data_IF_851392958472
#
_entry.id   IF_851392958472
#
_cell.length_a   1.000
_cell.length_b   1.000
_cell.length_c   1.000
_cell.angle_alpha   90.00
_cell.angle_beta   90.00
_cell.angle_gamma   90.00
#
_symmetry.space_group_name_H-M   'P 1'
#
loop_
_entity.id
_entity.type
_entity.pdbx_description
1 polymer ?
#
# COMPACT_ATOMS: atom_id res chain seq x y z
N UNK A 1 -6.07 10.65 10.31
CA UNK A 1 -5.25 12.15 9.67
C UNK A 1 -6.28 11.56 8.13
N UNK A 2 -6.59 10.45 7.58
CA UNK A 2 -6.97 10.23 6.10
C UNK A 2 -8.11 9.35 5.70
N UNK A 3 -9.54 9.82 6.52
CA UNK A 3 -10.47 8.64 6.90
C UNK A 3 -11.10 8.16 5.25
N UNK A 4 -10.36 8.72 4.08
CA UNK A 4 -10.33 8.30 3.09
C UNK A 4 -9.85 7.10 2.94
N UNK A 5 -9.02 6.52 3.51
CA UNK A 5 -8.39 5.32 3.40
C UNK A 5 -9.33 4.25 3.99
N UNK A 6 -10.30 4.26 5.07
CA UNK A 6 -10.82 3.28 6.00
C UNK A 6 -11.40 2.55 5.17
N UNK A 7 -12.12 2.67 3.71
CA UNK A 7 -13.27 2.22 3.13
C UNK A 7 -12.26 0.89 2.56
N UNK A 8 -10.45 0.92 2.85
CA UNK A 8 -9.90 0.18 1.89
C UNK A 8 -8.56 -0.33 3.09
N UNK A 9 -9.39 -0.56 4.08
CA UNK A 9 -8.72 -0.85 5.62
C UNK A 9 -8.96 -3.23 5.22
N UNK A 10 -7.71 -3.33 5.23
CA UNK A 10 -7.61 -5.01 5.23
C UNK A 10 -6.83 -5.41 6.70
N UNK A 11 -6.19 -4.79 7.20
CA UNK A 11 -5.31 -5.28 8.43
C UNK A 11 -5.46 -4.08 9.52
N UNK A 12 -5.26 -4.56 10.72
CA UNK A 12 -4.62 -3.48 11.94
C UNK A 12 -3.42 -4.23 12.36
N UNK A 13 -2.32 -3.41 12.66
CA UNK A 13 -0.95 -3.70 12.91
C UNK A 13 -0.88 -3.20 14.03
N UNK A 14 0.22 -4.27 15.01
CA UNK A 14 0.43 -3.96 16.28
C UNK A 14 1.68 -4.23 16.44
N UNK A 15 2.09 -3.43 17.49
CA UNK A 15 3.74 -3.54 17.66
C UNK A 15 3.73 -5.04 19.00
N UNK A 16 4.45 -6.25 18.51
CA UNK A 16 4.79 -7.11 18.92
C UNK A 16 5.43 -6.95 20.88
N UNK A 17 6.25 -6.17 20.68
CA UNK A 17 7.18 -5.68 22.24
C UNK A 17 6.17 -4.94 22.94
N UNK A 18 5.16 -4.36 22.77
CA UNK A 18 4.53 -3.03 23.47
C UNK A 18 3.59 -3.84 23.46
N UNK A 19 3.53 -3.14 25.23
CA UNK A 19 1.87 -4.43 25.96
C UNK A 19 0.76 -2.72 25.75
N UNK A 20 -0.53 -3.75 25.52
CA UNK A 20 -1.40 -3.48 25.46
C UNK A 20 -2.45 -3.96 26.52
N UNK A 21 -3.57 -2.60 26.83
CA UNK A 21 -3.79 -2.67 28.30
C UNK A 21 -5.62 -2.78 27.24
N UNK A 22 -5.97 -4.07 28.43
CA UNK A 22 -7.67 -3.85 28.26
C UNK A 22 -8.45 -2.89 28.60
N UNK A 23 -8.94 -1.60 28.50
CA UNK A 23 -9.61 -0.92 28.98
C UNK A 23 -11.09 -0.95 28.85
N UNK A 24 -11.49 -1.38 30.00
CA UNK A 24 -13.92 -1.14 30.13
C UNK A 24 -13.86 0.25 29.90
N UNK A 25 -14.42 0.31 28.93
CA UNK A 25 -15.70 2.01 28.57
C UNK A 25 -16.77 1.86 28.99
N UNK A 26 -18.04 1.83 30.10
CA UNK A 26 -18.77 1.52 29.88
C UNK A 26 -19.13 -0.24 29.51
N UNK A 27 -19.81 -0.36 28.27
CA UNK A 27 -20.03 -1.98 27.95
C UNK A 27 -18.92 -2.42 27.20
N UNK A 28 -18.11 -1.70 26.78
CA UNK A 28 -17.23 -2.21 26.01
C UNK A 28 -15.93 -2.44 26.26
N UNK A 29 -14.97 -3.04 25.66
CA UNK A 29 -13.64 -3.17 26.09
C UNK A 29 -12.55 -2.96 25.02
N UNK A 30 -11.99 -1.65 25.04
CA UNK A 30 -11.10 -1.07 23.68
C UNK A 30 -9.67 -1.77 24.53
N UNK A 31 -8.72 -2.07 23.44
CA UNK A 31 -7.63 -2.49 23.23
C UNK A 31 -6.58 -0.72 22.57
N UNK A 32 -5.56 -0.48 23.59
CA UNK A 32 -5.19 0.75 23.36
C UNK A 32 -3.49 0.15 23.95
N UNK A 33 -2.44 0.79 23.37
CA UNK A 33 -1.48 0.54 23.82
C UNK A 33 -0.96 1.43 25.18
N UNK A 34 -0.60 0.37 26.35
CA UNK A 34 -0.45 1.28 27.82
C UNK A 34 -0.35 2.45 27.75
N UNK A 35 0.81 2.82 27.00
CA UNK A 35 1.86 4.33 27.26
C UNK A 35 0.94 5.23 26.82
N UNK A 36 -0.12 4.83 25.50
CA UNK A 36 -1.23 5.63 24.93
C UNK A 36 -2.60 6.04 26.07
N UNK A 37 -2.49 5.22 26.51
CA UNK A 37 -4.15 4.88 27.27
C UNK A 37 -4.53 6.23 28.15
N UNK A 38 -3.60 6.71 28.70
CA UNK A 38 -4.23 8.27 29.25
C UNK A 38 -4.37 9.10 28.56
N UNK A 39 -3.31 9.56 27.49
CA UNK A 39 -3.16 10.51 26.32
C UNK A 39 -5.19 10.41 26.04
N UNK A 40 -5.16 9.03 24.97
CA UNK A 40 -6.16 8.96 24.14
C UNK A 40 -7.39 8.41 24.92
N UNK A 41 -7.79 8.27 26.75
CA UNK A 41 -8.46 8.49 27.32
C UNK A 41 -8.85 10.54 27.81
N UNK A 42 -7.85 11.08 27.89
CA UNK A 42 -7.87 13.19 27.82
C UNK A 42 -8.31 13.18 26.07
N UNK A 43 -7.84 12.75 25.63
CA UNK A 43 -8.51 13.17 24.06
C UNK A 43 -9.77 13.04 24.05
N UNK A 44 -10.08 11.62 24.42
CA UNK A 44 -11.72 11.36 23.64
C UNK A 44 -12.40 11.59 24.91
N UNK A 45 -12.27 12.21 25.82
CA UNK A 45 -13.20 12.20 26.81
C UNK A 45 -14.11 10.67 27.70
N UNK A 46 -13.50 10.25 27.47
CA UNK A 46 -13.74 8.72 28.88
C UNK A 46 -13.27 8.30 30.06
N UNK A 47 -13.90 7.82 30.88
CA UNK A 47 -13.26 6.96 31.69
C UNK A 47 -12.75 5.82 32.12
N UNK A 48 -12.23 5.07 32.14
CA UNK A 48 -11.99 3.57 31.88
C UNK A 48 -11.45 2.91 33.03
N UNK A 49 -11.76 1.58 32.98
CA UNK A 49 -11.42 0.55 34.31
C UNK A 49 -10.48 -0.38 33.62
N UNK A 50 -8.84 -0.59 33.79
CA UNK A 50 -8.03 -1.73 33.59
C UNK A 50 -8.43 -2.79 33.97
N UNK A 51 -8.84 -3.69 32.69
CA UNK A 51 -9.24 -5.02 33.45
C UNK A 51 -8.31 -6.05 33.27
N UNK A 52 -7.31 -5.90 31.93
CA UNK A 52 -6.14 -6.63 31.57
C UNK A 52 -5.21 -6.24 31.06
N UNK A 53 -3.80 -6.68 31.17
CA UNK A 53 -2.45 -6.31 29.66
C UNK A 53 -2.49 -7.69 29.19
N UNK A 54 -1.86 -7.39 27.85
CA UNK A 54 -1.48 -8.31 27.03
C UNK A 54 -0.58 -7.47 26.19
N UNK A 55 1.00 -8.74 25.96
CA UNK A 55 1.63 -8.06 25.07
C UNK A 55 1.56 -8.09 23.51
N UNK A 56 1.94 -7.16 22.59
CA UNK A 56 1.38 -6.84 21.25
C UNK A 56 1.40 -8.20 20.44
N UNK A 57 2.15 -9.07 20.75
CA UNK A 57 2.84 -10.73 20.40
C UNK A 57 1.75 -11.37 20.51
N UNK A 58 0.72 -10.97 22.01
CA UNK A 58 -0.22 -12.13 22.29
C UNK A 58 -1.84 -11.92 21.55
N UNK A 59 -1.79 -10.50 20.84
CA UNK A 59 -2.97 -10.22 20.16
C UNK A 59 -3.41 -11.00 18.55
N UNK A 60 -2.04 -11.63 18.39
CA UNK A 60 -2.09 -12.43 17.25
C UNK A 60 -0.92 -13.58 17.29
N UNK A 61 -0.89 -14.59 18.26
CA UNK A 61 -0.30 -15.43 18.54
C UNK A 61 -0.09 -16.19 17.39
N UNK A 62 1.43 -16.40 16.74
CA UNK A 62 1.63 -17.62 15.87
C UNK A 62 1.62 -18.85 16.04
N UNK A 63 1.56 -19.23 17.35
CA UNK A 63 1.35 -20.75 18.16
C UNK A 63 -0.42 -21.18 17.55
N UNK A 64 -0.74 -20.09 18.08
CA UNK A 64 -2.63 -20.58 17.63
C UNK A 64 -3.15 -19.34 16.69
N UNK A 65 -3.16 -20.14 15.50
CA UNK A 65 -4.35 -18.91 14.42
C UNK A 65 -5.82 -18.64 15.31
N UNK A 66 -6.53 -19.69 15.86
CA UNK A 66 -8.11 -19.49 15.92
C UNK A 66 -7.80 -18.55 17.32
N UNK A 67 -7.24 -17.86 18.02
CA UNK A 67 -7.15 -17.08 18.81
C UNK A 67 -6.74 -15.81 18.50
N UNK A 68 -6.66 -15.12 17.08
CA UNK A 68 -6.02 -14.68 16.43
C UNK A 68 -7.65 -13.25 16.80
N UNK A 69 -7.41 -12.26 17.02
CA UNK A 69 -8.20 -11.24 17.36
C UNK A 69 -8.50 -10.88 16.35
N UNK A 70 -9.78 -10.52 15.53
CA UNK A 70 -10.36 -9.88 14.39
C UNK A 70 -10.79 -8.61 14.15
N UNK A 71 -10.82 -7.58 13.30
CA UNK A 71 -11.58 -6.30 13.46
C UNK A 71 -12.37 -6.36 12.24
N UNK A 72 -14.12 -5.97 13.12
CA UNK A 72 -14.82 -5.78 12.24
C UNK A 72 -14.41 -4.24 10.78
N UNK A 73 -14.49 -4.62 9.70
CA UNK A 73 -14.56 -3.34 8.89
C UNK A 73 -15.64 -2.26 9.46
N UNK A 74 -15.28 -1.11 8.97
CA UNK A 74 -16.34 -0.19 9.48
C UNK A 74 -17.46 -0.10 7.95
N UNK A 75 -16.72 -0.33 6.80
CA UNK A 75 -17.38 -0.14 5.30
C UNK A 75 -17.69 -1.28 4.59
N UNK A 76 -17.66 -2.79 5.61
CA UNK A 76 -18.06 -3.74 4.65
C UNK A 76 -18.00 -4.60 5.83
N UNK A 77 -18.77 -5.83 5.08
CA UNK A 77 -18.77 -6.60 6.23
C UNK A 77 -17.78 -7.94 6.69
N UNK A 78 -16.54 -7.64 6.11
CA UNK A 78 -15.69 -8.48 6.14
C UNK A 78 -15.00 -8.14 7.76
N UNK A 79 -14.31 -8.90 7.97
CA UNK A 79 -12.68 -8.84 9.16
C UNK A 79 -12.07 -8.48 8.70
N UNK A 80 -10.86 -7.74 9.49
CA UNK A 80 -9.64 -7.12 9.28
C UNK A 80 -8.66 -8.42 10.37
N UNK A 81 -7.58 -9.08 9.95
CA UNK A 81 -6.95 -10.06 10.83
C UNK A 81 -5.97 -8.85 11.54
N UNK A 82 -5.56 -8.72 12.81
CA UNK A 82 -4.34 -8.17 13.50
C UNK A 82 -2.72 -8.52 12.97
N UNK A 83 -2.29 -7.57 12.43
CA UNK A 83 -0.87 -8.09 12.04
C UNK A 83 0.41 -7.55 12.97
N UNK A 84 1.36 -8.49 13.12
CA UNK A 84 2.38 -7.95 14.02
C UNK A 84 3.67 -7.02 12.70
N UNK A 85 4.02 -6.13 13.73
CA UNK A 85 4.86 -5.10 13.23
C UNK A 85 5.99 -4.00 14.04
N UNK A 86 6.91 -4.15 13.33
CA UNK A 86 7.98 -3.03 14.66
C UNK A 86 8.42 -2.08 14.23
N UNK A 87 7.08 -1.03 12.96
CA UNK A 87 7.18 0.26 12.55
C UNK A 87 6.11 1.10 13.31
N UNK A 88 5.03 0.42 14.20
CA UNK A 88 4.23 0.90 14.99
C UNK A 88 4.70 1.63 16.21
N UNK A 89 4.34 3.12 15.95
CA UNK A 89 5.52 3.51 17.61
C UNK A 89 4.36 3.91 18.37
N UNK A 90 4.83 4.29 19.70
CA UNK A 90 4.33 5.26 20.47
C UNK A 90 4.06 6.63 20.46
N UNK A 91 4.39 7.32 19.70
CA UNK A 91 4.52 8.62 19.64
C UNK A 91 3.26 9.67 19.34
N UNK A 92 2.04 8.67 18.29
CA UNK A 92 0.75 9.38 18.10
C UNK A 92 -0.20 7.90 17.82
N UNK A 93 -1.53 8.70 18.11
CA UNK A 93 -2.20 7.95 18.16
C UNK A 93 -2.58 6.75 18.87
N UNK A 94 -3.49 5.22 19.15
CA UNK A 94 -3.60 4.28 20.22
C UNK A 94 -2.53 3.36 20.10
N UNK A 95 -1.79 3.50 19.32
CA UNK A 95 -0.65 2.29 19.04
C UNK A 95 -1.47 0.69 18.41
N UNK A 96 -2.15 1.02 17.80
CA UNK A 96 -2.72 0.27 16.85
C UNK A 96 -2.95 1.20 15.56
N UNK A 97 -2.34 0.37 14.19
CA UNK A 97 -2.67 1.38 13.05
C UNK A 97 -3.32 0.66 12.10
N UNK A 98 -4.57 1.57 11.31
CA UNK A 98 -5.06 1.10 10.77
C UNK A 98 -3.97 0.50 8.83
N UNK A 99 -4.31 -0.64 8.47
CA UNK A 99 -3.71 -1.02 7.36
C UNK A 99 -4.54 -0.75 5.85
N UNK A 100 -4.11 -0.17 4.75
CA UNK A 100 -4.46 -0.22 3.55
C UNK A 100 -3.55 0.18 2.29
N UNK A 101 -3.43 -1.36 2.06
CA UNK A 101 -2.18 -1.66 1.38
C UNK A 101 -2.56 -0.85 0.34
N UNK A 102 -2.86 -0.56 -0.43
CA UNK A 102 -3.33 0.54 -1.69
C UNK A 102 -2.84 1.95 -1.57
N UNK A 103 -2.62 2.47 -0.19
CA UNK A 103 -2.79 3.82 0.11
C UNK A 103 -1.41 4.12 1.13
N UNK A 104 -0.50 3.57 1.51
CA UNK A 104 0.61 3.32 2.34
C UNK A 104 1.76 2.34 1.53
N UNK A 105 2.84 2.90 1.82
CA UNK A 105 4.25 1.81 1.81
C UNK A 105 4.02 0.86 2.51
N UNK A 106 4.13 1.57 3.74
CA UNK A 106 4.41 0.56 5.11
C UNK A 106 3.48 -0.67 4.79
N UNK A 107 2.20 -0.40 4.42
CA UNK A 107 0.99 -1.06 4.17
C UNK A 107 1.37 -1.92 3.48
N UNK A 108 1.64 -1.83 1.99
CA UNK A 108 2.11 -2.60 0.71
C UNK A 108 3.27 -3.46 1.03
N UNK A 109 4.22 -3.04 1.66
CA UNK A 109 5.62 -3.96 2.45
C UNK A 109 4.68 -5.20 2.86
N UNK A 110 4.55 -4.69 4.41
CA UNK A 110 3.81 -5.78 5.24
C UNK A 110 2.67 -6.53 4.45
N UNK A 111 2.05 -6.27 3.88
CA UNK A 111 0.62 -6.69 3.40
C UNK A 111 1.22 -7.78 2.17
N UNK A 112 2.67 -7.33 1.81
CA UNK A 112 3.38 -8.24 0.65
C UNK A 112 4.03 -9.51 1.47
N UNK A 113 4.91 -9.17 2.63
CA UNK A 113 5.04 -10.02 3.56
C UNK A 113 4.26 -11.17 4.28
N UNK A 114 3.33 -10.57 4.91
CA UNK A 114 2.02 -11.52 5.04
C UNK A 114 1.59 -12.25 3.83
N UNK A 115 1.51 -11.64 2.89
CA UNK A 115 0.95 -12.41 1.27
C UNK A 115 1.77 -13.49 1.16
N UNK A 116 3.06 -13.55 1.26
CA UNK A 116 4.18 -14.55 0.99
C UNK A 116 3.95 -15.60 1.55
N UNK A 117 3.49 -16.06 2.76
CA UNK A 117 3.43 -17.17 3.62
C UNK A 117 1.68 -17.58 3.81
N UNK A 118 0.46 -16.84 4.05
CA UNK A 118 -0.81 -16.94 3.45
C UNK A 118 -1.12 -17.64 2.50
N UNK A 119 -2.19 -18.61 2.86
CA UNK A 119 -2.92 -19.19 2.05
C UNK A 119 -4.06 -18.17 1.09
N UNK A 120 -4.19 -18.62 -0.44
CA UNK A 120 -5.21 -17.92 -0.99
C UNK A 120 -6.17 -17.09 -0.95
N UNK A 121 -6.32 -17.47 -0.07
CA UNK A 121 -7.73 -17.45 0.64
C UNK A 121 -7.14 -16.23 1.74
N UNK A 122 -7.00 -16.52 3.02
CA UNK A 122 -5.99 -15.23 3.58
C UNK A 122 -5.83 -14.26 2.87
N UNK A 123 -4.97 -13.99 1.83
CA UNK A 123 -4.20 -12.81 1.23
C UNK A 123 -5.26 -11.74 1.54
N UNK A 124 -4.10 -10.75 2.13
CA UNK A 124 -4.54 -9.35 1.86
C UNK A 124 -4.72 -8.20 0.52
N UNK A 125 -6.10 -8.15 0.28
CA UNK A 125 -6.21 -7.20 -1.04
C UNK A 125 -5.27 -5.92 -0.91
N UNK A 126 -4.93 -5.82 -2.36
CA UNK A 126 -3.83 -4.07 -2.10
C UNK A 126 -5.41 -3.31 -2.97
N UNK A 127 -6.16 -3.06 -2.03
CA UNK A 127 -7.34 -2.00 -2.28
C UNK A 127 -7.14 -0.92 -2.54
N UNK A 128 -7.48 -0.23 -4.03
CA UNK A 128 -7.32 1.28 -4.29
C UNK A 128 -8.60 1.38 -4.76
N UNK A 129 -9.72 1.66 -4.46
CA UNK A 129 -10.75 2.32 -4.75
C UNK A 129 -11.28 3.23 -5.49
N UNK A 130 -10.33 3.92 -6.56
CA UNK A 130 -10.09 5.47 -6.86
C UNK A 130 -9.39 5.29 -8.24
N UNK A 131 -10.19 5.80 -8.85
CA UNK A 131 -9.95 6.27 -10.36
C UNK A 131 -9.08 7.94 -10.70
N UNK A 132 -8.50 8.03 -12.05
CA UNK A 132 -7.07 8.33 -11.83
C UNK A 132 -7.36 9.61 -11.73
N UNK A 133 -8.35 9.84 -11.52
CA UNK A 133 -9.24 11.40 -10.93
C UNK A 133 -8.83 11.75 -9.61
N UNK A 134 -8.58 10.74 -8.70
CA UNK A 134 -8.97 10.38 -6.88
C UNK A 134 -10.26 10.49 -6.73
N UNK A 135 -11.09 10.02 -7.62
CA UNK A 135 -12.40 10.03 -6.94
C UNK A 135 -12.85 7.97 -6.71
N UNK A 136 -13.58 8.09 -5.81
CA UNK A 136 -13.82 6.63 -5.22
C UNK A 136 -14.69 5.75 -6.64
N UNK A 137 -14.34 4.27 -6.82
CA UNK A 137 -14.70 3.55 -7.97
C UNK A 137 -16.25 3.21 -7.31
N UNK A 138 -16.90 2.03 -8.08
CA UNK A 138 -17.86 1.19 -7.91
C UNK A 138 -17.43 0.33 -6.63
N UNK A 139 -16.30 0.03 -6.11
CA UNK A 139 -15.70 -1.11 -5.11
C UNK A 139 -16.08 0.05 -3.89
N UNK A 140 -16.66 1.14 -3.76
CA UNK A 140 -17.31 1.83 -2.50
C UNK A 140 -18.45 2.39 -3.36
N UNK A 141 -19.34 2.01 -3.27
CA UNK A 141 -20.92 2.62 -3.73
C UNK A 141 -20.89 3.67 -3.00
N UNK A 142 -21.06 3.68 -1.55
CA UNK A 142 -21.03 4.76 -0.74
C UNK A 142 -20.74 6.19 -1.00
N UNK A 143 -19.63 6.01 -1.73
CA UNK A 143 -18.80 7.16 -1.93
C UNK A 143 -18.57 7.66 -3.64
N UNK A 144 -18.79 6.43 -4.74
CA UNK A 144 -18.51 6.75 -5.59
C UNK A 144 -18.22 7.87 -6.67
N UNK A 145 -17.57 8.46 -6.91
CA UNK A 145 -17.73 9.63 -8.21
C UNK A 145 -17.50 10.72 -7.35
N UNK A 146 -16.99 10.59 -5.80
CA UNK A 146 -16.83 11.57 -4.92
C UNK A 146 -14.97 11.69 -4.89
N UNK A 147 -14.73 12.92 -4.74
CA UNK A 147 -13.01 13.24 -4.49
C UNK A 147 -12.55 12.57 -3.05
N UNK A 148 -11.41 12.21 -2.93
CA UNK A 148 -10.96 11.52 -1.36
C UNK A 148 -11.20 12.85 -0.20
N UNK A 149 -10.59 13.96 -0.54
CA UNK A 149 -11.43 14.84 0.17
C UNK A 149 -12.44 15.19 0.41
N UNK A 150 -13.36 15.46 -0.50
CA UNK A 150 -14.62 15.73 -0.71
C UNK A 150 -15.61 14.29 0.29
N UNK A 151 -15.08 13.16 0.26
CA UNK A 151 -15.15 12.09 1.50
C UNK A 151 -15.16 12.07 2.39
N UNK A 152 -13.88 12.93 2.83
CA UNK A 152 -13.71 12.72 4.55
C UNK A 152 -14.30 12.97 5.17
N UNK A 153 -15.44 14.19 5.04
CA UNK A 153 -16.43 14.56 6.68
C UNK A 153 -17.52 13.04 6.38
N UNK A 154 -18.24 12.81 4.87
CA UNK A 154 -19.06 12.03 4.56
C UNK A 154 -18.32 10.67 5.55
N UNK A 155 -17.65 9.90 5.19
CA UNK A 155 -16.89 9.26 5.77
C UNK A 155 -16.57 8.97 7.46
N UNK A 156 -16.48 10.60 7.98
CA UNK A 156 -16.42 10.58 9.50
C UNK A 156 -18.00 10.63 10.17
N UNK A 157 -18.86 10.91 9.40
CA UNK A 157 -20.48 11.28 9.64
C UNK A 157 -20.86 9.71 9.90
N UNK A 158 -20.60 8.72 9.05
CA UNK A 158 -21.12 7.52 8.75
C UNK A 158 -20.30 6.68 10.02
N UNK A 159 -19.32 7.23 10.48
CA UNK A 159 -18.75 6.69 10.98
C UNK A 159 -19.35 6.77 12.85
N UNK A 160 -19.79 7.82 12.87
CA UNK A 160 -20.61 8.48 13.67
C UNK A 160 -21.95 8.19 14.19
N UNK A 161 -22.74 7.75 12.79
CA UNK A 161 -24.18 7.14 12.63
C UNK A 161 -23.66 5.30 13.69
N UNK A 162 -22.77 5.28 12.78
CA UNK A 162 -22.41 3.49 13.22
C UNK A 162 -22.01 3.62 14.70
N UNK A 163 -21.69 4.62 15.67
CA UNK A 163 -21.38 4.55 16.60
C UNK A 163 -20.23 3.92 16.99
N UNK A 164 -19.10 4.02 15.59
CA UNK A 164 -17.78 3.46 15.63
C UNK A 164 -16.74 4.65 15.93
N UNK A 165 -17.03 5.64 15.75
CA UNK A 165 -16.86 7.43 16.41
C UNK A 165 -15.81 7.51 18.22
N UNK A 166 -14.51 7.38 18.50
CA UNK A 166 -14.56 7.75 19.59
C UNK A 166 -14.05 8.86 19.65
N UNK A 167 -13.87 9.81 19.11
CA UNK A 167 -13.39 11.12 19.24
C UNK A 167 -13.30 11.39 18.02
N UNK A 168 -13.73 13.13 17.48
CA UNK A 168 -13.29 13.93 16.30
C UNK A 168 -13.15 15.11 17.52
N UNK A 169 -11.78 15.32 17.28
CA UNK A 169 -11.27 16.43 17.45
C UNK A 169 -11.23 17.06 16.17
N UNK A 170 -12.05 18.19 16.90
CA UNK A 170 -12.84 19.39 15.91
C UNK A 170 -11.48 20.70 15.14
N UNK A 171 -10.18 20.41 16.30
CA UNK A 171 -9.24 21.31 15.90
C UNK A 171 -8.41 20.43 14.54
N UNK A 172 -8.61 21.39 13.65
CA UNK A 172 -7.63 21.04 12.15
C UNK A 172 -6.43 20.93 12.69
N UNK A 173 -5.80 19.35 12.94
CA UNK A 173 -4.81 19.11 13.07
C UNK A 173 -3.81 19.57 11.81
N UNK A 174 -3.06 20.35 12.38
CA UNK A 174 -2.06 21.39 11.15
C UNK A 174 -0.52 20.71 11.23
N UNK A 175 -0.35 19.90 9.93
CA UNK A 175 0.91 19.14 9.82
C UNK A 175 1.65 19.15 8.83
N UNK A 176 2.68 18.77 8.69
CA UNK A 176 3.18 18.93 7.22
C UNK A 176 2.11 17.36 6.55
N UNK A 177 2.20 17.87 5.27
CA UNK A 177 1.40 17.36 4.13
C UNK A 177 1.95 17.30 2.99
N UNK A 178 1.94 16.10 1.87
CA UNK A 178 2.71 16.25 0.43
C UNK A 178 1.87 16.76 -0.90
N UNK A 179 2.59 17.51 -1.40
CA UNK A 179 2.12 18.51 -2.50
C UNK A 179 2.39 19.00 -3.72
N UNK A 180 1.90 18.42 -4.78
CA UNK A 180 2.61 18.29 -5.80
C UNK A 180 3.53 20.12 -5.68
N UNK A 181 4.54 19.83 -6.61
CA UNK A 181 5.61 20.73 -6.61
C UNK A 181 4.75 21.79 -7.83
N UNK A 182 4.54 21.08 -8.60
CA UNK A 182 3.69 22.19 -9.49
C UNK A 182 2.47 22.67 -9.09
N UNK A 183 1.32 22.00 -9.18
CA UNK A 183 0.01 22.41 -8.95
C UNK A 183 0.27 23.05 -7.23
N UNK A 184 0.31 22.48 -6.35
CA UNK A 184 0.84 22.76 -4.98
C UNK A 184 -1.01 22.28 -4.60
N UNK A 185 -1.35 21.15 -4.88
CA UNK A 185 -2.52 20.72 -4.86
C UNK A 185 -2.29 19.16 -3.73
N UNK A 186 -2.87 18.87 -2.89
CA UNK A 186 -2.53 17.99 -2.40
C UNK A 186 -2.19 16.64 -2.50
N UNK A 187 -1.56 15.58 -2.69
CA UNK A 187 -1.17 14.36 -3.29
C UNK A 187 -1.86 13.42 -2.34
N UNK A 188 -1.56 12.38 -3.66
CA UNK A 188 -2.15 10.81 -2.10
C UNK A 188 -1.11 9.53 -2.30
N UNK A 189 -1.24 8.77 -1.85
CA UNK A 189 -0.52 7.64 -2.08
C UNK A 189 -1.60 6.36 -2.69
N UNK A 190 -1.14 5.81 -4.01
CA UNK A 190 -2.36 5.03 -4.91
C UNK A 190 -1.52 3.87 -5.41
N UNK A 191 -2.00 2.67 -5.02
CA UNK A 191 -1.44 1.53 -5.62
C UNK A 191 -1.91 1.62 -7.25
N UNK A 192 -0.65 1.39 -8.29
CA UNK A 192 -0.87 1.09 -9.44
C UNK A 192 0.19 0.05 -10.09
N UNK A 193 -0.47 -0.61 -10.90
CA UNK A 193 -0.24 -1.41 -11.56
C UNK A 193 1.50 -0.86 -12.24
N UNK A 194 2.73 -1.56 -12.06
CA UNK A 194 3.60 -0.42 -12.42
C UNK A 194 4.92 -1.83 -12.70
N UNK A 195 5.75 -1.49 -14.42
CA UNK A 195 7.12 -2.34 -14.58
C UNK A 195 7.81 -1.65 -13.65
N UNK A 196 8.71 -2.86 -13.59
CA UNK A 196 10.34 -2.88 -12.31
C UNK A 196 11.22 -3.23 -13.04
N UNK A 197 12.49 -2.47 -12.60
CA UNK A 197 13.79 -3.88 -12.78
C UNK A 197 13.98 -3.80 -11.58
N UNK A 198 13.68 -5.09 -10.92
CA UNK A 198 14.53 -5.91 -9.77
C UNK A 198 16.42 -4.85 -9.80
N UNK A 199 16.38 -4.65 -8.78
CA UNK A 199 17.78 -3.81 -8.41
C UNK A 199 18.49 -4.83 -7.97
N UNK A 200 18.39 -5.94 -7.76
CA UNK A 200 18.91 -7.17 -6.64
C UNK A 200 19.29 -8.70 -7.17
N UNK A 201 18.02 -9.10 -8.31
CA UNK A 201 17.37 -10.45 -8.37
C UNK A 201 18.71 -10.67 -9.77
N UNK A 202 19.55 -9.25 -10.35
CA UNK A 202 20.90 -10.23 -11.32
C UNK A 202 21.71 -9.19 -11.12
N UNK A 203 21.83 -8.87 -9.44
CA UNK A 203 23.42 -8.10 -8.89
C UNK A 203 23.47 -6.93 -9.36
N UNK A 204 22.45 -5.58 -10.07
CA UNK A 204 22.69 -5.11 -10.80
C UNK A 204 22.69 -3.77 -9.64
N UNK A 205 22.50 -3.72 -8.49
CA UNK A 205 23.27 -2.62 -7.61
C UNK A 205 24.42 -2.90 -6.78
N UNK A 206 24.94 -4.55 -6.58
CA UNK A 206 26.44 -4.55 -6.38
C UNK A 206 26.72 -3.70 -7.41
N UNK A 207 27.15 -3.78 -9.07
CA UNK A 207 27.41 -3.40 -10.10
C UNK A 207 27.97 -1.97 -10.00
N UNK A 208 26.08 -1.69 -9.90
CA UNK A 208 26.89 -0.29 -9.51
C UNK A 208 27.50 0.48 -8.63
N UNK A 209 27.23 -0.37 -7.97
CA UNK A 209 27.78 0.23 -6.25
C UNK A 209 29.96 0.44 -6.71
N UNK A 210 30.00 -0.94 -7.26
CA UNK A 210 31.86 -0.88 -8.15
C UNK A 210 31.88 0.24 -9.09
N UNK A 211 31.08 0.31 -10.06
CA UNK A 211 31.11 1.15 -10.94
C UNK A 211 30.95 2.93 -10.51
N UNK A 212 30.51 3.28 -9.46
CA UNK A 212 30.64 4.45 -8.66
C UNK A 212 32.02 5.03 -7.63
N UNK A 213 32.25 3.59 -7.53
CA UNK A 213 33.58 3.61 -6.71
C UNK A 213 34.97 4.04 -7.74
N UNK A 214 34.65 3.53 -9.24
CA UNK A 214 35.79 3.58 -10.15
C UNK A 214 35.54 5.00 -10.73
N UNK A 215 34.59 5.74 -10.16
CA UNK A 215 34.58 7.04 -10.95
C UNK A 215 35.35 8.10 -10.72
N UNK A 216 35.91 9.41 -10.77
CA UNK A 216 36.44 10.49 -10.49
C UNK A 216 35.48 11.05 -9.89
N UNK A 217 35.22 11.47 -8.34
CA UNK A 217 33.81 12.61 -8.41
C UNK A 217 34.30 13.85 -8.13
N UNK A 218 34.12 15.10 -8.61
CA UNK A 218 34.29 16.55 -8.49
C UNK A 218 33.13 16.73 -8.39
N UNK A 219 32.75 17.55 -6.77
CA UNK A 219 33.82 17.11 -5.12
C UNK A 219 33.40 15.75 -5.37
N UNK A 220 34.11 15.08 -4.28
CA UNK A 220 34.57 14.40 -3.79
C UNK A 220 33.22 13.58 -3.49
N UNK A 221 32.90 14.57 -2.17
CA UNK A 221 31.46 14.19 -1.31
C UNK A 221 30.26 13.60 -2.39
N UNK A 222 29.90 14.01 -3.59
CA UNK A 222 29.43 13.24 -4.52
C UNK A 222 29.31 11.63 -4.20
N UNK A 223 30.27 11.11 -4.49
CA UNK A 223 30.65 9.89 -4.40
C UNK A 223 29.32 9.49 -3.02
N UNK A 224 30.29 9.99 -2.00
CA UNK A 224 29.04 8.90 -0.73
C UNK A 224 27.04 9.76 -1.20
N UNK A 225 26.95 10.99 -1.89
CA UNK A 225 25.54 10.96 -1.95
C UNK A 225 24.84 9.79 -2.78
N UNK A 226 25.58 9.54 -3.97
CA UNK A 226 25.26 8.78 -5.04
C UNK A 226 24.99 7.01 -4.36
N UNK A 227 26.49 6.96 -3.81
CA UNK A 227 26.58 5.60 -3.62
C UNK A 227 25.67 5.18 -2.33
N UNK A 228 25.32 5.84 -1.31
CA UNK A 228 23.97 5.51 -0.54
C UNK A 228 22.71 6.10 -1.44
N UNK A 229 22.63 6.85 -1.97
CA UNK A 229 21.49 6.70 -2.88
C UNK A 229 21.05 5.37 -3.91
N UNK A 230 21.66 4.72 -4.18
CA UNK A 230 21.89 3.51 -4.72
C UNK A 230 21.71 2.39 -3.94
N UNK A 231 22.60 1.94 -3.00
CA UNK A 231 22.89 1.16 -1.28
C UNK A 231 21.37 1.14 -0.89
N UNK A 232 20.48 1.98 -1.12
CA UNK A 232 19.55 1.49 -0.40
C UNK A 232 17.97 1.69 -1.36
N UNK A 233 18.40 2.17 -2.45
CA UNK A 233 17.38 2.02 -3.67
C UNK A 233 16.29 0.93 -3.62
N UNK A 234 14.70 1.41 -3.94
CA UNK A 234 14.17 0.11 -4.15
C UNK A 234 14.08 0.01 -5.33
N UNK A 235 13.53 -1.12 -5.49
CA UNK A 235 13.19 -1.64 -7.50
C UNK A 235 12.88 -0.41 -8.58
N UNK A 236 13.39 -0.15 -9.68
CA UNK A 236 13.65 0.93 -10.53
C UNK A 236 11.95 0.82 -11.02
N UNK A 237 11.28 1.27 -10.90
CA UNK A 237 9.73 1.51 -11.24
C UNK A 237 10.00 2.45 -12.93
N UNK A 238 10.09 1.58 -13.53
CA UNK A 238 10.38 1.69 -15.40
C UNK A 238 8.73 2.22 -15.64
N UNK A 239 7.78 2.41 -15.62
CA UNK A 239 6.37 2.95 -15.94
C UNK A 239 6.04 3.66 -15.94
N UNK A 240 5.24 4.83 -16.76
CA UNK A 240 4.84 5.96 -16.30
C UNK A 240 3.35 6.36 -17.45
N UNK A 241 2.08 6.33 -16.90
CA UNK A 241 1.27 6.76 -17.37
C UNK A 241 1.38 8.42 -17.87
N UNK A 242 1.94 8.10 -18.85
CA UNK A 242 2.30 9.31 -19.78
C UNK A 242 1.83 9.11 -21.49
N UNK A 243 1.29 10.03 -22.41
CA UNK A 243 1.12 9.85 -23.75
C UNK A 243 2.70 10.41 -24.49
N UNK A 244 3.51 10.89 -23.81
CA UNK A 244 4.48 11.43 -24.35
C UNK A 244 5.65 11.05 -24.11
N UNK A 245 6.92 9.88 -24.18
CA UNK A 245 7.80 9.33 -23.79
C UNK A 245 8.26 7.97 -25.03
N UNK A 246 8.83 7.56 -24.49
CA UNK A 246 9.17 6.32 -24.92
C UNK A 246 8.60 5.00 -24.80
N UNK A 247 7.32 4.00 -25.52
CA UNK A 247 6.95 3.50 -25.09
C UNK A 247 7.67 2.02 -24.47
N UNK A 248 6.75 1.28 -23.80
CA UNK A 248 7.64 -0.36 -23.18
C UNK A 248 7.22 -1.08 -24.21
N UNK A 249 8.31 -1.65 -25.21
CA UNK A 249 7.57 -2.56 -26.88
C UNK A 249 7.48 -3.45 -25.37
N UNK A 250 5.94 -4.13 -25.52
CA UNK A 250 5.55 -4.93 -24.65
C UNK A 250 4.29 -5.59 -25.08
N UNK A 251 4.21 -7.05 -25.94
CA UNK A 251 2.92 -7.02 -26.72
C UNK A 251 2.55 -8.06 -25.48
N UNK A 252 1.42 -8.15 -25.14
CA UNK A 252 0.87 -9.12 -24.18
C UNK A 252 -0.81 -10.08 -25.10
N UNK A 253 -0.28 -10.96 -25.29
CA UNK A 253 -1.53 -11.83 -25.47
C UNK A 253 -2.74 -12.28 -24.55
N UNK A 254 -3.85 -11.62 -25.68
CA UNK A 254 -4.69 -11.89 -25.19
C UNK A 254 -5.52 -13.28 -25.46
N UNK A 255 -5.85 -14.26 -24.66
CA UNK A 255 -6.82 -15.32 -24.64
C UNK A 255 -8.18 -14.85 -24.63
N UNK A 256 -8.76 -14.47 -25.85
CA UNK A 256 -10.07 -14.60 -26.54
C UNK A 256 -11.03 -16.11 -26.26
N UNK A 257 -11.29 -16.24 -25.15
CA UNK A 257 -12.16 -17.25 -25.53
C UNK A 257 -13.81 -17.05 -25.94
N UNK A 258 -13.78 -18.01 -27.61
CA UNK A 258 -14.43 -17.53 -28.30
C UNK A 258 -16.27 -17.56 -27.85
N UNK A 259 -16.43 -15.90 -27.72
CA UNK A 259 -17.83 -16.02 -27.70
C UNK A 259 -18.26 -14.94 -29.39
N UNK A 260 -19.07 -15.70 -30.20
CA UNK A 260 -19.42 -15.31 -31.41
C UNK A 260 -19.44 -13.91 -31.71
N UNK A 261 -18.39 -13.75 -33.09
CA UNK A 261 -19.22 -12.25 -33.94
C UNK A 261 -20.49 -11.37 -33.23
N UNK A 262 -19.39 -9.84 -33.55
CA UNK A 262 -20.27 -9.09 -33.92
C UNK A 262 -19.00 -7.97 -34.08
N UNK A 263 -18.98 -7.30 -34.81
CA UNK A 263 -17.80 -6.31 -35.29
C UNK A 263 -17.95 -5.10 -34.33
N UNK A 264 -16.86 -4.20 -34.36
CA UNK A 264 -17.10 -2.89 -33.85
C UNK A 264 -15.41 -2.38 -32.86
N UNK A 265 -14.35 -2.25 -33.68
CA UNK A 265 -13.32 -1.64 -33.34
C UNK A 265 -13.40 -1.03 -32.38
N UNK A 266 -13.16 -0.93 -31.14
CA UNK A 266 -12.78 -0.06 -30.18
C UNK A 266 -10.81 -0.09 -29.65
N UNK A 267 -10.46 0.91 -29.37
CA UNK A 267 -8.99 0.70 -29.07
C UNK A 267 -9.16 0.64 -27.73
N UNK A 268 -8.42 -0.24 -27.17
CA UNK A 268 -8.25 -0.63 -26.19
C UNK A 268 -7.83 0.56 -24.90
N UNK A 269 -9.13 1.31 -24.33
CA UNK A 269 -9.33 1.58 -23.26
C UNK A 269 -8.96 0.68 -21.76
N UNK A 270 -7.68 1.06 -21.40
CA UNK A 270 -7.51 0.15 -19.67
C UNK A 270 -8.20 0.96 -19.15
N UNK A 271 -9.81 -0.02 -18.47
CA UNK A 271 -10.57 0.17 -17.89
C UNK A 271 -11.18 -1.39 -17.75
N UNK A 272 -11.64 -1.79 -16.62
CA UNK A 272 -12.56 -2.87 -16.30
C UNK A 272 -12.53 -4.17 -17.16
N UNK A 273 -11.78 -5.45 -16.61
CA UNK A 273 -12.26 -6.42 -16.54
C UNK A 273 -11.46 -7.42 -15.14
N UNK A 274 -11.56 -7.33 -14.03
CA UNK A 274 -10.92 -8.63 -13.09
C UNK A 274 -11.14 -9.77 -13.74
N UNK A 275 -9.83 -9.94 -14.32
CA UNK A 275 -9.50 -11.82 -14.29
C UNK A 275 -8.43 -12.18 -13.66
N UNK A 276 -8.55 -12.74 -12.65
CA UNK A 276 -7.76 -13.22 -11.56
C UNK A 276 -6.80 -14.21 -12.60
N UNK A 277 -5.78 -14.50 -12.82
CA UNK A 277 -4.85 -14.67 -13.18
C UNK A 277 -3.42 -13.59 -13.38
N UNK A 278 -2.85 -13.92 -12.28
CA UNK A 278 -0.84 -13.04 -12.40
C UNK A 278 -0.42 -13.73 -13.48
N UNK A 279 0.10 -13.29 -14.86
CA UNK A 279 0.96 -13.72 -16.36
C UNK A 279 1.90 -13.76 -15.15
N UNK A 280 2.52 -15.08 -14.90
CA UNK A 280 3.65 -15.44 -14.82
C UNK A 280 4.83 -15.59 -16.07
N UNK A 281 6.10 -14.36 -15.42
CA UNK A 281 6.97 -14.00 -16.66
C UNK A 281 7.45 -14.97 -17.07
N UNK A 282 7.00 -16.37 -16.90
CA UNK A 282 8.23 -17.43 -17.04
C UNK A 282 7.90 -18.04 -18.76
N UNK A 283 7.35 -17.49 -19.41
CA UNK A 283 6.70 -18.20 -20.64
C UNK A 283 6.84 -16.51 -21.45
N UNK A 284 7.72 -15.79 -21.34
CA UNK A 284 8.08 -14.81 -22.36
C UNK A 284 8.69 -16.16 -23.57
N UNK A 285 8.82 -16.04 -24.36
CA UNK A 285 8.74 -16.74 -25.77
C UNK A 285 10.38 -16.82 -25.65
N UNK A 286 10.67 -18.35 -25.28
CA UNK A 286 12.63 -18.80 -25.53
C UNK A 286 12.48 -18.09 -26.63
N UNK A 287 13.76 -17.12 -27.26
CA UNK A 287 14.24 -17.14 -28.86
C UNK A 287 14.97 -18.81 -29.21
N UNK A 288 13.55 -19.60 -29.96
CA UNK A 288 14.01 -20.63 -30.32
C UNK A 288 14.58 -20.07 -31.93
N UNK A 289 16.27 -20.60 -31.64
CA UNK A 289 16.70 -20.33 -32.98
C UNK A 289 16.92 -19.82 -34.24
N UNK A 290 17.51 -18.93 -33.84
CA UNK A 290 17.89 -17.94 -34.30
C UNK A 290 18.78 -17.07 -34.16
N UNK A 291 20.19 -16.78 -34.25
CA UNK A 291 21.75 -16.19 -33.69
C UNK A 291 21.56 -14.64 -34.07
N UNK A 292 21.04 -14.06 -32.62
CA UNK A 292 21.09 -12.59 -32.14
C UNK A 292 22.17 -12.42 -31.64
N UNK A 293 23.75 -12.75 -31.80
CA UNK A 293 24.67 -12.12 -31.10
C UNK A 293 25.15 -10.79 -31.49
N UNK A 294 24.78 -9.76 -30.71
CA UNK A 294 25.40 -8.28 -31.20
C UNK A 294 23.89 -7.62 -31.34
N UNK A 295 23.34 -7.13 -29.87
CA UNK A 295 22.62 -5.88 -29.75
C UNK A 295 23.40 -5.01 -29.96
N UNK A 296 24.90 -5.09 -29.84
CA UNK A 296 25.51 -3.58 -30.03
C UNK A 296 25.56 -3.19 -31.32
N UNK A 297 25.05 -3.85 -32.39
CA UNK A 297 25.60 -2.94 -34.10
C UNK A 297 23.93 -2.53 -34.12
N UNK A 298 22.69 -3.13 -33.87
CA UNK A 298 21.77 -2.10 -34.34
C UNK A 298 21.47 -0.56 -33.84
N UNK A 299 22.48 -0.47 -32.75
CA UNK A 299 23.01 1.22 -32.07
C UNK A 299 23.30 2.24 -33.51
N UNK A 300 23.91 1.81 -34.19
CA UNK A 300 25.40 1.88 -35.10
C UNK A 300 24.54 2.51 -36.09
N UNK A 301 23.36 2.04 -36.71
CA UNK A 301 22.73 2.63 -37.54
C UNK A 301 21.64 3.81 -38.27
N UNK A 302 21.49 4.05 -36.70
CA UNK A 302 20.67 4.76 -36.57
C UNK A 302 20.76 6.13 -35.99
N UNK A 303 21.79 7.13 -37.02
CA UNK A 303 22.02 8.38 -36.95
C UNK A 303 22.03 8.98 -37.95
#
# INVERSE_FOLDING_TARGET
TTPWTLPANQAVCVNPVFDYTLAQVGQEILVIATERLESVSKECGFTYKKVGEVKGSQLAPMADPSLWLRCKRPFSHEFSPILIGEYVTLEQGTGCVHIAPGHGQEDYEIALLTNSTALPEDRLKVLAPLDDAGRFTNEVPEFQGKGVFEANPLIIQKLKEKSLLLNRVDDKQTHSYPHCWRCKNPVIFRATEQWFVSMDEKGLRSKALEEIDRVTWIPARGRDRIYGMIENRPDWCLSRQRVWGVPICLHLHGMSYGAGRSQGHQPYRGSDRQSERGCLVSEICRPTDAGWSDLSEMWREGL
#
